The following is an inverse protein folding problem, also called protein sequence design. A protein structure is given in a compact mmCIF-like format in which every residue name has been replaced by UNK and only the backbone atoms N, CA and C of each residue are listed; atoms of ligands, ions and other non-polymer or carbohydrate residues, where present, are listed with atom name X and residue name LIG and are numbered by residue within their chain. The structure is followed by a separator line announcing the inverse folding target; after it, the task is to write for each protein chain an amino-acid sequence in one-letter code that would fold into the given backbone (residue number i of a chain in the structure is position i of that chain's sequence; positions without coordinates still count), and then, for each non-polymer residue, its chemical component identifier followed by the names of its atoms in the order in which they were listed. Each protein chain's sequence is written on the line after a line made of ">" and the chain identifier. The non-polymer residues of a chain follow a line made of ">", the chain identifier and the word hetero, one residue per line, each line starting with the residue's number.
data_IF_465098793019
#
_entry.id   IF_465098793019
#
_cell.length_a   1.000
_cell.length_b   1.000
_cell.length_c   1.000
_cell.angle_alpha   90.00
_cell.angle_beta   90.00
_cell.angle_gamma   90.00
#
_symmetry.space_group_name_H-M   'P 1'
#
loop_
_entity.id
_entity.type
_entity.pdbx_description
1 polymer ?
#
# COMPACT_ATOMS: atom_id res chain seq x y z
N UNK A 1 4.24 -2.74 -4.77
CA UNK A 1 3.21 -3.06 -5.55
C UNK A 1 2.09 -2.02 -5.22
N UNK A 2 1.23 -0.95 -6.17
CA UNK A 2 0.68 -0.01 -5.76
C UNK A 2 -0.51 0.44 -6.65
N UNK A 3 -1.71 1.02 -6.41
CA UNK A 3 -2.40 1.32 -6.78
C UNK A 3 -3.16 2.98 -6.55
N UNK A 4 -2.72 3.73 -7.45
CA UNK A 4 -3.04 4.85 -6.34
C UNK A 4 -2.82 6.07 -7.78
N UNK A 5 -3.90 7.05 -7.73
CA UNK A 5 -3.77 8.68 -8.55
C UNK A 5 -4.68 8.05 -9.73
N UNK A 6 -5.06 6.80 -9.96
CA UNK A 6 -5.62 5.98 -11.39
C UNK A 6 -4.80 5.59 -11.85
N UNK A 7 -3.65 5.09 -11.39
CA UNK A 7 -2.59 4.04 -12.14
C UNK A 7 -2.78 3.32 -11.13
N UNK A 8 -2.37 1.89 -12.38
CA UNK A 8 -1.54 1.04 -11.12
C UNK A 8 -0.06 0.96 -11.43
N UNK A 9 0.65 0.18 -10.40
CA UNK A 9 1.91 -0.24 -10.98
C UNK A 9 2.13 -1.68 -10.17
N UNK A 10 3.06 -2.05 -11.21
CA UNK A 10 3.10 -3.82 -11.06
C UNK A 10 4.51 -4.28 -11.13
N UNK A 11 5.44 -5.28 -11.26
CA UNK A 11 6.99 -5.49 -11.16
C UNK A 11 6.24 -6.71 -11.73
N UNK A 12 7.20 -6.86 -13.08
CA UNK A 12 7.34 -8.58 -13.56
C UNK A 12 9.25 -8.76 -13.18
N UNK A 13 8.87 -9.97 -12.56
CA UNK A 13 10.10 -9.75 -12.13
C UNK A 13 10.58 -11.79 -11.64
N UNK A 14 11.70 -11.40 -12.76
CA UNK A 14 12.57 -12.58 -13.23
C UNK A 14 13.96 -12.26 -12.74
N UNK A 15 14.83 -12.77 -13.50
CA UNK A 15 16.18 -12.26 -13.61
C UNK A 15 16.56 -10.96 -13.34
N UNK A 16 15.68 -10.22 -14.01
CA UNK A 16 15.41 -8.45 -13.37
C UNK A 16 13.78 -8.25 -12.65
N UNK A 17 13.99 -7.33 -12.19
CA UNK A 17 12.59 -6.57 -12.22
C UNK A 17 12.27 -5.58 -12.62
N UNK A 18 11.50 -5.33 -13.56
CA UNK A 18 10.63 -4.67 -14.86
C UNK A 18 9.64 -4.05 -14.14
N UNK A 19 9.83 -2.61 -13.52
CA UNK A 19 8.53 -2.16 -12.97
C UNK A 19 7.68 -1.45 -14.46
N UNK A 20 6.41 -1.50 -13.98
CA UNK A 20 5.68 -1.11 -15.58
C UNK A 20 4.52 -0.29 -14.16
N UNK A 21 4.02 0.62 -15.48
CA UNK A 21 2.46 1.64 -14.81
C UNK A 21 1.60 1.38 -15.46
N UNK A 22 0.41 0.35 -15.72
CA UNK A 22 -0.77 0.81 -16.07
C UNK A 22 -1.44 1.94 -15.92
N UNK A 23 -2.60 1.79 -17.30
CA UNK A 23 -3.59 2.71 -16.70
C UNK A 23 -4.71 1.54 -17.05
N UNK A 24 -5.35 0.94 -15.87
CA UNK A 24 -6.37 0.54 -15.77
C UNK A 24 -7.63 0.65 -16.43
N UNK A 25 -7.81 1.78 -16.90
CA UNK A 25 -9.20 2.46 -17.35
C UNK A 25 -9.11 2.09 -19.19
N UNK A 26 -7.75 2.15 -19.92
CA UNK A 26 -7.95 1.93 -21.24
C UNK A 26 -6.44 1.39 -21.33
N UNK A 27 -5.88 0.64 -21.05
CA UNK A 27 -5.19 -0.60 -20.90
C UNK A 27 -4.04 0.12 -21.22
N UNK A 28 -3.56 1.15 -21.16
CA UNK A 28 -2.10 1.95 -21.42
C UNK A 28 -1.16 1.02 -20.71
N UNK A 29 -0.38 0.85 -20.82
CA UNK A 29 1.16 0.48 -20.04
C UNK A 29 2.46 1.07 -20.24
N UNK A 30 3.20 1.89 -19.37
CA UNK A 30 4.33 2.43 -19.53
C UNK A 30 5.41 1.68 -18.87
N UNK A 31 6.45 1.34 -19.50
CA UNK A 31 7.38 0.56 -18.40
C UNK A 31 8.51 1.68 -18.00
N UNK A 32 8.75 1.48 -16.83
CA UNK A 32 9.86 2.21 -16.67
C UNK A 32 11.39 2.16 -16.48
N UNK A 33 12.50 2.93 -16.86
CA UNK A 33 13.43 2.17 -16.83
C UNK A 33 14.03 1.67 -15.78
N UNK A 34 14.65 0.55 -15.81
CA UNK A 34 15.69 -0.18 -14.78
C UNK A 34 16.42 0.91 -13.67
N UNK A 35 15.81 0.33 -12.46
CA UNK A 35 16.09 0.75 -11.11
C UNK A 35 18.06 0.68 -11.50
N UNK A 36 18.72 1.92 -10.60
CA UNK A 36 20.45 1.64 -10.31
C UNK A 36 21.07 0.18 -9.79
N UNK A 37 20.09 -0.14 -8.90
CA UNK A 37 20.49 -1.56 -8.49
C UNK A 37 19.70 -2.38 -8.94
N UNK A 38 19.93 -3.61 -9.25
CA UNK A 38 18.88 -5.19 -8.86
C UNK A 38 18.10 -5.49 -7.83
N UNK A 39 16.90 -5.04 -7.93
CA UNK A 39 15.85 -5.11 -6.90
C UNK A 39 15.66 -6.46 -7.01
N UNK A 40 15.99 -7.60 -5.66
CA UNK A 40 15.12 -8.88 -5.56
C UNK A 40 14.10 -8.98 -4.93
N UNK A 41 13.69 -8.00 -3.37
CA UNK A 41 13.34 -7.99 -2.88
C UNK A 41 13.03 -5.69 -2.79
N UNK A 42 11.75 -5.38 -2.98
CA UNK A 42 11.41 -4.17 -2.82
C UNK A 42 10.02 -3.86 -2.47
N UNK A 43 9.43 -2.71 -2.30
CA UNK A 43 8.51 -2.02 -1.71
C UNK A 43 8.70 -0.68 -3.36
N UNK A 44 7.20 -0.57 -3.89
CA UNK A 44 6.93 0.79 -4.95
C UNK A 44 6.27 1.56 -4.66
N UNK A 45 5.92 2.64 -5.11
CA UNK A 45 4.63 3.34 -4.86
C UNK A 45 4.80 4.36 -6.39
N UNK A 46 3.90 4.67 -6.93
CA UNK A 46 3.52 5.73 -8.25
C UNK A 46 2.56 6.72 -7.73
N UNK A 47 3.12 8.03 -7.95
CA UNK A 47 2.35 9.39 -7.59
C UNK A 47 2.14 10.08 -8.73
N UNK A 48 1.22 10.64 -8.37
CA UNK A 48 1.11 11.45 -9.79
C UNK A 48 2.05 12.77 -9.72
N UNK A 49 2.35 13.44 -10.68
CA UNK A 49 3.32 14.51 -10.77
C UNK A 49 2.95 15.95 -10.72
N UNK A 50 1.51 16.01 -11.08
CA UNK A 50 1.01 17.36 -10.82
C UNK A 50 0.99 17.82 -9.91
N UNK A 51 1.36 18.97 -9.59
CA UNK A 51 1.27 20.31 -8.12
C UNK A 51 -0.25 20.19 -8.22
N UNK A 52 -0.69 20.06 -7.21
CA UNK A 52 -2.52 20.73 -6.72
C UNK A 52 -3.54 19.68 -7.48
N UNK A 53 -3.09 18.44 -8.31
CA UNK A 53 -3.82 17.61 -8.93
C UNK A 53 -5.14 17.03 -7.67
N UNK A 54 -6.07 16.94 -7.75
CA UNK A 54 -7.36 16.57 -6.90
C UNK A 54 -7.35 14.72 -7.01
N UNK A 55 -6.19 14.55 -7.98
CA UNK A 55 -6.02 12.92 -8.08
C UNK A 55 -7.16 11.86 -8.74
N UNK A 56 -8.57 12.80 -9.17
CA UNK A 56 -9.34 12.11 -9.89
C UNK A 56 -9.54 11.85 -11.18
N UNK A 57 -8.34 12.20 -11.67
CA UNK A 57 -8.18 12.33 -12.92
C UNK A 57 -6.95 12.11 -13.89
N UNK A 58 -5.82 12.20 -12.73
CA UNK A 58 -4.33 12.22 -13.45
C UNK A 58 -3.77 10.82 -13.97
N UNK A 59 -4.72 10.13 -14.66
CA UNK A 59 -4.44 9.08 -15.71
C UNK A 59 -3.21 8.98 -16.62
N UNK A 60 -3.43 9.98 -17.19
CA UNK A 60 -2.45 10.22 -18.83
C UNK A 60 -1.39 10.84 -18.42
N UNK A 61 -1.44 12.01 -17.08
CA UNK A 61 -0.28 12.62 -16.82
C UNK A 61 1.64 11.85 -16.97
N UNK A 62 1.93 12.98 -16.37
CA UNK A 62 2.95 12.62 -15.64
C UNK A 62 3.31 12.01 -14.50
N UNK A 63 3.81 10.88 -13.72
CA UNK A 63 4.17 10.27 -12.52
C UNK A 63 5.57 10.29 -12.28
N UNK A 64 5.44 10.26 -11.17
CA UNK A 64 6.54 9.74 -10.33
C UNK A 64 6.56 8.24 -9.12
N UNK A 65 8.18 7.64 -8.79
CA UNK A 65 7.48 6.48 -8.20
C UNK A 65 8.93 6.74 -7.34
N UNK A 66 8.66 6.02 -6.33
CA UNK A 66 9.24 5.85 -5.25
C UNK A 66 9.48 4.56 -5.06
N UNK A 67 10.88 3.80 -4.80
CA UNK A 67 11.21 2.62 -4.58
C UNK A 67 12.35 1.98 -3.67
N UNK A 68 11.59 1.48 -2.56
CA UNK A 68 12.40 0.97 -1.35
C UNK A 68 13.07 -0.42 -1.05
N UNK A 69 14.14 -0.64 -0.77
CA UNK A 69 14.96 -1.91 -0.72
C UNK A 69 15.10 -2.02 0.60
N UNK A 70 15.55 -2.79 1.18
CA UNK A 70 16.04 -3.17 2.93
C UNK A 70 17.19 -4.39 2.35
N UNK A 71 18.28 -3.74 2.31
CA UNK A 71 19.65 -4.89 2.93
C UNK A 71 19.58 -5.67 4.26
N UNK A 72 18.41 -6.65 3.99
CA UNK A 72 18.67 -7.28 5.72
C UNK A 72 19.93 -7.75 6.50
N UNK A 73 21.14 -7.89 5.01
CA UNK A 73 21.92 -8.40 5.99
C UNK A 73 22.81 -7.52 6.04
N UNK A 74 22.85 -6.21 5.76
CA UNK A 74 23.95 -5.32 5.97
C UNK A 74 23.24 -4.29 6.87
N UNK A 75 21.58 -4.48 7.33
CA UNK A 75 20.79 -3.56 7.85
C UNK A 75 20.36 -2.31 7.27
N UNK A 76 20.91 -2.10 5.52
CA UNK A 76 20.57 -0.73 5.02
C UNK A 76 19.58 -0.64 4.12
N UNK A 77 18.73 0.01 4.89
CA UNK A 77 17.20 0.39 3.87
C UNK A 77 18.03 1.59 2.64
N UNK A 78 17.82 1.60 0.94
CA UNK A 78 17.78 1.98 0.17
C UNK A 78 16.43 2.68 -0.64
N UNK A 79 16.69 3.55 -1.08
CA UNK A 79 15.60 4.30 -1.99
C UNK A 79 16.07 5.09 -3.56
N UNK A 80 15.15 5.15 -4.32
CA UNK A 80 14.97 6.04 -5.07
C UNK A 80 13.65 6.38 -5.91
N UNK A 81 13.85 7.96 -6.57
CA UNK A 81 12.69 8.45 -7.03
C UNK A 81 13.11 8.45 -8.69
N UNK A 82 11.60 7.72 -9.36
CA UNK A 82 12.12 8.02 -10.58
C UNK A 82 11.32 9.20 -10.88
N UNK A 83 11.11 10.39 -11.99
CA UNK A 83 10.12 11.04 -12.41
C UNK A 83 10.08 10.49 -13.94
N UNK A 84 8.84 10.31 -14.42
CA UNK A 84 8.59 10.23 -15.73
C UNK A 84 8.78 11.43 -16.59
N UNK A 85 8.41 12.52 -16.25
CA UNK A 85 9.03 13.69 -17.11
C UNK A 85 10.38 13.99 -17.47
N UNK A 86 11.36 13.83 -16.48
CA UNK A 86 12.70 14.09 -17.12
C UNK A 86 13.30 12.72 -17.49
N UNK A 87 12.40 11.64 -17.37
CA UNK A 87 13.05 10.05 -16.90
C UNK A 87 14.63 9.72 -16.15
N UNK A 88 15.09 10.34 -14.93
CA UNK A 88 15.72 10.44 -14.31
C UNK A 88 15.45 10.18 -13.06
N UNK A 89 16.12 8.99 -12.50
CA UNK A 89 16.51 8.43 -11.01
C UNK A 89 17.04 9.66 -9.91
N UNK A 90 16.20 9.68 -9.08
CA UNK A 90 17.53 10.30 -8.00
C UNK A 90 17.35 9.47 -6.90
N UNK A 91 18.72 9.47 -6.42
CA UNK A 91 18.79 8.57 -4.78
C UNK A 91 18.34 9.22 -3.89
N UNK A 92 17.59 8.31 -2.54
CA UNK A 92 17.29 8.77 -1.23
C UNK A 92 18.05 8.42 -0.46
N UNK A 93 18.23 9.00 0.67
CA UNK A 93 19.08 8.97 1.59
C UNK A 93 19.23 7.49 2.19
N UNK A 94 20.46 7.07 1.92
CA UNK A 94 20.26 5.80 2.93
C UNK A 94 20.17 5.57 4.52
N UNK A 95 19.89 4.62 5.57
CA UNK A 95 18.91 4.56 6.73
C UNK A 95 19.95 3.45 7.25
N UNK A 96 20.59 3.31 8.26
CA UNK A 96 21.23 2.02 8.77
C UNK A 96 20.58 1.69 9.97
N UNK A 97 20.39 0.42 9.89
CA UNK A 97 19.33 -0.31 11.35
C UNK A 97 19.66 -1.76 11.46
N UNK A 98 21.00 -2.52 12.24
CA UNK A 98 21.71 -3.22 12.36
C UNK A 98 20.82 -4.31 12.91
N UNK A 99 20.37 -3.72 13.96
CA UNK A 99 19.29 -4.34 15.14
C UNK A 99 17.68 -4.66 14.78
N UNK A 100 17.48 -4.45 13.54
CA UNK A 100 15.98 -4.50 13.10
C UNK A 100 15.66 -5.94 12.89
N UNK A 101 14.27 -5.99 13.51
CA UNK A 101 14.03 -7.86 12.70
C UNK A 101 12.95 -7.46 12.21
N UNK A 102 13.71 -8.26 10.68
CA UNK A 102 12.61 -8.17 9.87
C UNK A 102 11.36 -8.96 9.55
N UNK A 103 10.25 -8.67 8.86
CA UNK A 103 9.69 -9.49 8.32
C UNK A 103 9.24 -9.48 7.29
N UNK A 104 9.67 -10.64 6.69
CA UNK A 104 9.18 -10.80 5.30
C UNK A 104 7.59 -9.89 4.79
N UNK A 105 7.54 -9.11 4.06
CA UNK A 105 6.27 -8.28 3.88
C UNK A 105 6.27 -8.10 2.55
N UNK A 106 7.04 -8.53 1.82
CA UNK A 106 6.85 -8.33 0.11
C UNK A 106 6.36 -7.44 -0.61
N UNK A 107 6.21 -6.25 -1.46
CA UNK A 107 5.18 -5.78 -2.27
C UNK A 107 4.06 -5.32 -1.09
N UNK A 108 4.08 -4.95 -0.04
CA UNK A 108 3.01 -4.49 0.54
C UNK A 108 2.28 -3.18 0.11
N UNK A 109 1.49 -2.79 -0.20
CA UNK A 109 0.65 -1.16 -0.66
C UNK A 109 1.30 -0.88 0.43
N UNK A 110 1.93 0.77 -0.20
CA UNK A 110 2.67 1.85 0.89
C UNK A 110 1.01 2.76 1.22
N UNK A 111 1.67 3.96 2.18
CA UNK A 111 0.37 5.01 2.49
C UNK A 111 0.87 6.19 1.99
N UNK A 112 0.23 7.07 1.21
CA UNK A 112 0.53 8.51 1.75
C UNK A 112 -0.16 9.41 2.72
N UNK A 113 0.48 10.02 3.30
CA UNK A 113 0.42 11.20 3.96
C UNK A 113 1.44 12.13 3.88
N UNK A 114 0.80 13.47 3.69
CA UNK A 114 1.37 14.45 3.02
C UNK A 114 1.91 14.48 1.82
N UNK A 115 3.38 14.68 1.93
CA UNK A 115 4.62 14.98 1.28
C UNK A 115 5.31 13.63 1.50
N UNK A 116 4.91 12.17 2.57
CA UNK A 116 5.82 11.09 2.69
C UNK A 116 4.97 10.36 2.36
N UNK A 117 5.92 8.96 1.76
CA UNK A 117 5.53 7.50 1.29
C UNK A 117 5.76 6.53 2.49
N UNK A 118 4.45 5.87 3.44
CA UNK A 118 5.33 4.80 4.38
C UNK A 118 4.78 3.80 3.84
N UNK A 119 5.79 2.64 3.98
CA UNK A 119 6.65 1.22 3.58
C UNK A 119 6.69 0.30 4.57
N UNK A 120 6.20 -0.62 4.76
CA UNK A 120 6.63 -1.70 5.39
C UNK A 120 6.95 -2.96 4.81
N UNK A 121 8.38 -2.24 5.15
CA UNK A 121 9.59 -3.14 4.27
C UNK A 121 10.76 -3.40 5.56
N UNK A 122 10.87 -4.74 6.41
CA UNK A 122 11.38 -4.72 7.48
C UNK A 122 10.79 -4.02 8.37
N UNK A 123 10.92 -2.76 8.61
CA UNK A 123 10.25 -2.04 9.34
C UNK A 123 8.99 -1.00 8.42
N UNK A 124 8.83 -0.13 9.84
CA UNK A 124 7.92 1.21 8.86
C UNK A 124 8.91 1.92 8.52
N UNK A 125 9.10 2.43 6.99
CA UNK A 125 10.05 2.95 6.21
C UNK A 125 9.51 4.16 6.00
N UNK A 126 9.48 5.64 6.49
CA UNK A 126 9.17 6.57 5.43
C UNK A 126 10.18 7.36 4.61
N UNK A 127 9.40 7.68 3.60
CA UNK A 127 9.75 8.20 2.33
C UNK A 127 9.33 9.65 2.13
N UNK A 128 10.31 10.56 2.80
CA UNK A 128 9.65 11.80 2.04
C UNK A 128 10.51 12.53 1.42
N UNK A 129 9.60 13.02 -0.13
CA UNK A 129 9.40 12.99 -1.19
C UNK A 129 9.94 14.69 -1.33
N UNK A 130 10.11 15.26 -0.82
CA UNK A 130 10.28 16.74 -1.32
C UNK A 130 12.15 16.84 -0.71
N UNK A 131 12.27 16.27 0.43
CA UNK A 131 14.03 16.41 0.95
C UNK A 131 14.61 15.18 0.79
N UNK A 132 14.06 13.77 -0.34
CA UNK A 132 14.52 12.69 -0.62
C UNK A 132 15.23 12.09 0.58
N UNK A 133 14.65 12.37 1.49
CA UNK A 133 15.04 11.92 2.79
C UNK A 133 14.19 10.16 3.82
N UNK A 134 14.57 9.47 3.50
CA UNK A 134 14.57 8.40 4.06
C UNK A 134 14.54 7.96 5.90
N UNK A 135 13.51 7.65 6.76
CA UNK A 135 13.45 7.52 8.15
C UNK A 135 13.08 6.12 8.26
N UNK A 136 13.01 5.25 9.62
CA UNK A 136 12.51 4.09 9.62
C UNK A 136 11.31 4.49 11.33
N UNK A 137 11.15 3.51 11.26
CA UNK A 137 9.97 3.72 12.65
C UNK A 137 9.83 2.19 13.07
N UNK A 138 9.69 1.92 14.15
CA UNK A 138 9.74 0.62 15.04
C UNK A 138 8.23 -0.27 14.53
N UNK A 139 7.99 -1.12 13.94
CA UNK A 139 6.38 -1.55 14.13
C UNK A 139 6.04 -1.70 15.04
N UNK A 140 4.68 -1.75 15.34
CA UNK A 140 3.77 -2.03 16.60
C UNK A 140 3.73 -3.77 17.07
N UNK A 141 3.60 -4.73 15.99
CA UNK A 141 4.56 -6.00 16.47
C UNK A 141 4.76 -6.26 14.85
N UNK A 142 6.12 -7.69 15.36
CA UNK A 142 7.11 -8.43 14.63
C UNK A 142 5.85 -9.05 13.99
N UNK A 143 5.06 -8.82 13.26
CA UNK A 143 3.83 -10.28 12.62
C UNK A 143 3.14 -9.07 11.14
N UNK A 144 2.79 -10.13 10.23
CA UNK A 144 1.94 -9.84 8.63
C UNK A 144 1.11 -8.78 8.81
N UNK A 145 0.97 -7.34 8.99
CA UNK A 145 -0.30 -6.36 8.82
C UNK A 145 0.05 -5.32 7.63
N UNK A 146 -0.46 -4.56 7.29
CA UNK A 146 -0.50 -3.66 6.39
C UNK A 146 -0.77 -2.01 7.04
N UNK A 147 -0.01 -1.45 6.80
CA UNK A 147 -0.53 0.41 7.00
C UNK A 147 -1.52 0.72 6.58
N UNK A 148 -2.12 1.69 6.93
CA UNK A 148 -3.33 2.36 6.65
C UNK A 148 -3.52 3.53 6.75
N UNK A 149 -4.42 4.39 6.71
CA UNK A 149 -4.84 5.79 7.45
C UNK A 149 -5.84 5.74 8.26
N UNK A 150 -5.96 6.02 9.30
CA UNK A 150 -6.86 6.55 10.32
C UNK A 150 -7.69 7.60 9.97
N UNK A 151 -8.71 7.65 10.71
CA UNK A 151 -10.00 8.72 10.62
C UNK A 151 -9.28 10.49 10.46
N UNK A 152 -8.29 10.29 11.37
CA UNK A 152 -8.18 11.69 11.89
C UNK A 152 -6.71 11.85 10.63
N UNK A 153 -6.11 10.95 9.67
CA UNK A 153 -5.57 11.37 8.62
C UNK A 153 -4.25 10.83 9.30
N UNK A 154 -4.14 9.88 10.27
CA UNK A 154 -3.15 9.65 11.44
C UNK A 154 -2.39 8.46 10.77
N UNK A 155 -1.09 7.89 10.27
CA UNK A 155 -0.28 6.92 10.09
C UNK A 155 -1.23 5.57 10.70
N UNK A 156 -1.94 4.73 10.22
CA UNK A 156 -1.98 3.24 10.98
C UNK A 156 -1.73 2.32 10.64
N UNK A 157 -1.96 1.34 11.37
CA UNK A 157 -1.33 -0.39 11.20
C UNK A 157 -2.74 -1.27 11.70
N UNK A 158 -2.84 -2.43 11.09
CA UNK A 158 -3.53 -3.04 11.18
C UNK A 158 -3.15 -4.59 10.96
N UNK A 159 -3.09 -5.44 11.73
CA UNK A 159 -2.29 -6.96 11.94
C UNK A 159 -3.56 -7.50 12.34
N UNK A 160 -3.53 -9.04 12.02
CA UNK A 160 -4.22 -10.24 13.15
C UNK A 160 -3.11 -10.59 13.96
N UNK A 161 -3.49 -10.44 15.37
CA UNK A 161 -2.18 -10.76 16.24
C UNK A 161 -2.28 -12.29 16.81
N UNK A 162 -3.46 -12.58 16.74
CA UNK A 162 -3.96 -14.09 17.77
C UNK A 162 -4.80 -14.65 16.58
N UNK A 163 -5.37 -15.66 16.82
CA UNK A 163 -6.46 -16.28 15.77
C UNK A 163 -7.14 -15.64 14.88
N UNK A 164 -8.37 -14.57 15.69
CA UNK A 164 -8.96 -13.80 14.99
C UNK A 164 -9.46 -12.58 15.31
N UNK A 165 -7.95 -11.97 16.04
CA UNK A 165 -8.59 -11.01 16.50
C UNK A 165 -7.19 -9.95 16.09
N UNK A 166 -8.49 -9.22 14.92
CA UNK A 166 -7.34 -7.62 14.20
C UNK A 166 -7.72 -7.17 15.34
N UNK A 167 -6.03 -6.19 15.19
CA UNK A 167 -6.17 -4.85 16.10
C UNK A 167 -5.75 -4.00 15.30
N UNK A 168 -5.83 -2.56 15.24
CA UNK A 168 -5.50 -1.90 14.82
C UNK A 168 -4.58 -0.68 15.89
N UNK A 169 -3.51 -0.39 15.35
CA UNK A 169 -3.04 0.60 15.61
C UNK A 169 -2.65 2.09 14.93
N UNK A 170 -2.66 2.87 15.68
CA UNK A 170 -2.49 4.57 15.50
C UNK A 170 -1.04 4.71 15.69
N UNK A 171 -0.78 5.81 15.21
CA UNK A 171 0.78 5.98 15.15
C UNK A 171 0.16 7.93 16.02
N UNK A 172 0.96 7.76 17.47
CA UNK A 172 0.32 9.00 18.12
C UNK A 172 1.40 9.94 19.51
N UNK A 173 1.32 10.79 19.78
CA UNK A 173 1.95 11.58 20.43
C UNK A 173 0.93 11.07 21.73
N UNK A 174 1.52 10.18 22.58
CA UNK A 174 0.96 9.86 23.96
C UNK A 174 0.77 10.87 25.56
N UNK A 175 -0.15 10.71 26.50
CA UNK A 175 -0.32 11.73 27.13
C UNK A 175 1.19 12.27 28.04
N UNK A 176 2.36 11.47 27.82
CA UNK A 176 3.60 11.82 28.37
C UNK A 176 4.21 13.06 27.61
N UNK A 177 3.69 12.93 26.31
CA UNK A 177 4.38 13.85 24.89
C UNK A 177 5.24 12.41 24.07
N UNK A 178 5.42 11.34 24.71
CA UNK A 178 6.02 10.40 23.91
C UNK A 178 5.33 10.09 22.65
N UNK A 179 5.95 9.97 21.45
CA UNK A 179 5.71 9.55 20.39
C UNK A 179 5.78 8.14 20.11
N UNK A 180 4.76 7.72 19.54
CA UNK A 180 4.61 5.55 19.41
C UNK A 180 3.48 5.48 18.65
N UNK A 181 3.66 4.00 18.90
CA UNK A 181 2.27 3.46 17.98
C UNK A 181 1.22 2.88 19.50
N UNK A 182 -0.20 3.52 19.58
CA UNK A 182 -1.12 3.12 20.48
C UNK A 182 -1.94 2.59 19.49
N UNK A 183 -2.37 1.42 20.36
CA UNK A 183 -3.72 0.26 20.06
C UNK A 183 -5.04 1.23 19.77
N UNK A 184 -5.72 1.12 18.81
CA UNK A 184 -7.10 2.13 18.89
C UNK A 184 -7.54 0.87 19.15
N UNK A 185 -7.87 0.08 17.94
CA UNK A 185 -8.99 -0.64 18.02
C UNK A 185 -9.21 -2.31 18.51
N UNK A 186 -9.77 -3.53 18.71
CA UNK A 186 -9.67 -4.76 18.67
C UNK A 186 -10.92 -5.23 18.10
N UNK A 187 -10.91 -5.98 17.01
CA UNK A 187 -12.37 -6.32 15.60
C UNK A 187 -11.49 -8.24 16.09
N UNK A 188 -13.18 -8.91 16.76
CA UNK A 188 -12.87 -10.17 16.17
C UNK A 188 -13.33 -10.45 15.25
N UNK A 189 -12.74 -11.33 14.28
CA UNK A 189 -12.66 -11.09 12.55
C UNK A 189 -13.90 -12.67 12.97
N UNK A 190 -14.12 -13.35 13.72
CA UNK A 190 -15.18 -14.70 14.37
C UNK A 190 -16.23 -14.19 13.91
N UNK A 191 -16.89 -12.53 14.04
CA UNK A 191 -18.41 -12.01 14.34
C UNK A 191 -18.62 -11.29 13.07
N UNK A 192 -17.54 -11.26 11.52
CA UNK A 192 -17.89 -10.84 10.82
C UNK A 192 -17.86 -11.29 9.93
N UNK A 193 -16.71 -13.11 9.91
CA UNK A 193 -16.37 -13.92 8.95
C UNK A 193 -17.55 -14.98 8.92
N UNK A 194 -17.52 -16.14 7.57
CA UNK A 194 -18.03 -16.91 8.11
C UNK A 194 -17.70 -18.50 8.84
N UNK A 195 -18.19 -18.92 9.40
CA UNK A 195 -17.43 -19.74 10.34
C UNK A 195 -16.41 -20.85 9.81
N UNK A 196 -17.13 -21.94 8.45
CA UNK A 196 -15.70 -22.47 7.51
C UNK A 196 -14.69 -21.90 7.64
N UNK A 197 -14.18 -20.76 7.69
CA UNK A 197 -12.86 -19.81 7.39
C UNK A 197 -12.13 -20.08 9.05
N UNK A 198 -12.52 -21.07 9.77
CA UNK A 198 -12.42 -20.81 11.04
C UNK A 198 -11.55 -22.47 11.48
N UNK A 199 -12.17 -23.47 10.56
CA UNK A 199 -12.01 -25.01 10.97
C UNK A 199 -11.01 -25.83 10.98
N UNK A 200 -10.54 -26.36 11.92
CA UNK A 200 -10.12 -27.40 12.55
C UNK A 200 -8.45 -27.58 12.03
N UNK A 201 -7.48 -26.80 11.29
CA UNK A 201 -6.12 -27.18 10.98
C UNK A 201 -5.33 -25.79 11.43
N UNK A 202 -4.80 -26.34 12.32
CA UNK A 202 -3.70 -25.74 12.99
C UNK A 202 -2.74 -25.39 11.91
N UNK A 203 -2.83 -24.40 10.91
CA UNK A 203 -1.80 -23.53 10.18
C UNK A 203 -1.68 -22.07 10.89
N UNK A 204 -1.06 -22.07 11.46
CA UNK A 204 -0.41 -20.15 11.73
C UNK A 204 -0.78 -19.41 10.93
N UNK A 205 -1.46 -18.20 10.64
CA UNK A 205 -1.69 -17.47 9.69
C UNK A 205 -2.73 -17.74 8.90
N UNK A 206 -3.99 -18.67 9.05
CA UNK A 206 -5.17 -18.67 8.56
C UNK A 206 -5.64 -17.12 7.76
N UNK A 207 -5.65 -16.38 9.06
CA UNK A 207 -5.95 -14.95 8.61
C UNK A 207 -4.75 -13.66 8.35
N UNK A 208 -5.24 -13.08 7.52
CA UNK A 208 -4.15 -11.92 7.03
C UNK A 208 -4.68 -11.14 6.46
N UNK A 209 -4.55 -9.58 7.14
CA UNK A 209 -4.76 -8.48 6.12
C UNK A 209 -3.67 -8.49 5.10
N UNK A 210 -4.38 -8.54 4.07
CA UNK A 210 -3.97 -8.64 2.45
C UNK A 210 -3.41 -7.20 1.62
N UNK A 211 -4.91 -6.15 1.81
CA UNK A 211 -4.74 -5.12 1.32
C UNK A 211 -5.72 -4.05 2.05
N UNK A 212 -5.27 -2.61 1.94
CA UNK A 212 -5.81 -1.41 2.19
C UNK A 212 -6.22 -0.75 1.21
N UNK A 213 -7.28 0.09 0.90
CA UNK A 213 -7.66 1.02 0.16
C UNK A 213 -7.29 2.30 0.62
N UNK A 214 -6.43 2.70 0.38
CA UNK A 214 -5.95 4.11 0.67
C UNK A 214 -7.34 5.16 1.11
N UNK A 215 -7.32 6.03 1.74
CA UNK A 215 -7.82 7.35 2.10
C UNK A 215 -9.63 6.51 2.60
N UNK A 216 -9.69 5.07 2.51
CA UNK A 216 -10.64 4.57 3.44
C UNK A 216 -10.37 3.51 4.59
N UNK A 217 -11.97 3.49 5.09
CA UNK A 217 -11.74 2.37 6.21
C UNK A 217 -11.79 0.84 5.97
N UNK A 218 -11.69 0.68 4.40
CA UNK A 218 -12.09 -0.72 3.77
C UNK A 218 -10.70 -1.21 3.98
N UNK A 219 -10.19 -2.67 4.86
CA UNK A 219 -9.58 -3.64 4.36
C UNK A 219 -9.93 -5.04 3.79
N UNK A 220 -8.32 -5.57 3.34
CA UNK A 220 -9.09 -7.26 2.66
C UNK A 220 -8.32 -7.89 3.34
N UNK A 221 -9.46 -8.91 3.46
CA UNK A 221 -8.85 -9.77 4.78
C UNK A 221 -8.35 -11.26 3.92
N UNK A 222 -7.32 -11.44 3.80
CA UNK A 222 -6.88 -13.19 3.23
C UNK A 222 -7.66 -14.09 4.42
N UNK A 223 -8.68 -15.51 3.85
CA UNK A 223 -9.02 -16.10 4.59
C UNK A 223 -8.81 -17.81 3.89
N UNK A 224 -9.15 -18.50 4.66
CA UNK A 224 -9.01 -20.14 4.07
C UNK A 224 -10.22 -20.35 2.94
N UNK A 225 -11.23 -19.82 3.00
CA UNK A 225 -11.78 -20.44 1.74
C UNK A 225 -12.04 -19.07 0.76
N UNK A 226 -11.67 -17.66 1.03
CA UNK A 226 -11.10 -16.70 -0.05
C UNK A 226 -10.94 -15.36 0.76
N UNK A 227 -11.07 -14.57 0.11
CA UNK A 227 -10.71 -12.92 0.17
C UNK A 227 -11.83 -12.56 0.38
N UNK A 228 -12.17 -11.28 1.68
CA UNK A 228 -12.77 -10.83 1.66
C UNK A 228 -12.79 -9.13 1.66
N UNK A 229 -13.64 -8.18 1.23
CA UNK A 229 -13.64 -6.72 1.66
C UNK A 229 -14.01 -6.50 3.26
N UNK A 230 -13.44 -6.18 4.04
CA UNK A 230 -13.98 -5.43 5.43
C UNK A 230 -13.84 -4.09 5.52
N UNK A 231 -15.52 -3.42 5.85
CA UNK A 231 -15.82 -2.48 5.94
C UNK A 231 -15.35 -2.01 7.70
N UNK A 232 -14.63 -1.37 7.81
CA UNK A 232 -13.88 -1.68 10.15
C UNK A 232 -14.92 -0.74 10.65
N UNK A 233 -15.64 0.33 10.03
CA UNK A 233 -16.98 1.34 10.86
C UNK A 233 -17.94 0.73 10.81
N UNK A 234 -18.57 -0.05 9.87
CA UNK A 234 -19.71 -0.71 9.86
C UNK A 234 -19.77 -1.85 10.04
N UNK A 235 -18.58 -2.78 10.57
CA UNK A 235 -18.23 -4.73 10.66
C UNK A 235 -18.92 -4.86 9.09
N UNK A 236 -20.09 -4.28 7.99
CA UNK A 236 -20.04 -4.89 7.16
C UNK A 236 -18.75 -6.01 6.17
N UNK A 237 -18.60 -6.85 5.58
CA UNK A 237 -17.77 -7.89 4.91
C UNK A 237 -18.86 -8.41 3.56
N UNK A 238 -17.94 -8.16 2.71
CA UNK A 238 -18.14 -8.76 1.72
C UNK A 238 -17.33 -9.67 0.66
N UNK A 239 -17.37 -10.36 0.46
CA UNK A 239 -16.65 -11.66 -0.32
C UNK A 239 -15.84 -11.10 -1.74
N UNK A 240 -14.99 -11.52 -2.13
CA UNK A 240 -14.32 -10.59 -3.20
C UNK A 240 -13.93 -11.49 -4.04
N UNK A 241 -13.14 -13.11 -3.78
CA UNK A 241 -12.53 -13.77 -4.53
C UNK A 241 -12.51 -14.82 -3.63
N UNK A 242 -13.09 -16.17 -4.53
CA UNK A 242 -12.91 -17.51 -3.71
C UNK A 242 -11.76 -17.92 -3.62
N UNK A 243 -10.17 -17.22 -4.06
CA UNK A 243 -9.08 -17.54 -3.76
C UNK A 243 -8.19 -16.95 -3.07
N UNK A 244 -7.47 -17.87 -1.96
CA UNK A 244 -6.56 -17.54 -0.94
C UNK A 244 -5.54 -17.45 -1.28
N UNK A 245 -5.17 -17.06 -2.55
CA UNK A 245 -3.44 -17.45 -3.04
C UNK A 245 -3.32 -15.60 -3.82
N UNK A 246 -4.68 -15.03 -3.86
CA UNK A 246 -4.10 -14.02 -4.55
C UNK A 246 -3.96 -13.00 -3.79
N UNK A 247 -2.96 -11.80 -3.99
CA UNK A 247 -2.50 -10.68 -3.71
C UNK A 247 -3.73 -9.39 -4.39
N UNK A 248 -4.27 -8.85 -3.10
CA UNK A 248 -5.35 -7.72 -3.78
C UNK A 248 -4.55 -6.14 -4.10
N UNK A 249 -4.81 -5.72 -4.54
CA UNK A 249 -4.22 -4.25 -4.85
C UNK A 249 -5.78 -3.13 -4.79
N UNK A 250 -6.43 -2.58 -4.24
CA UNK A 250 -7.16 -2.36 -4.57
C UNK A 250 -7.13 -0.50 -5.20
N UNK A 251 -8.04 -0.57 -6.02
CA UNK A 251 -7.84 0.02 -6.95
C UNK A 251 -9.35 1.25 -6.88
N UNK A 252 -9.54 2.46 -6.28
CA UNK A 252 -10.24 3.29 -6.18
C UNK A 252 -9.95 4.50 -7.27
N UNK A 253 -11.58 4.80 -8.29
CA UNK A 253 -11.24 6.13 -9.09
C UNK A 253 -12.70 6.28 -9.62
N UNK A 254 -12.70 7.82 -9.77
CA UNK A 254 -13.91 8.12 -9.98
C UNK A 254 -13.99 8.46 -11.36
N UNK A 255 -15.29 7.38 -11.49
CA UNK A 255 -15.76 7.34 -13.20
C UNK A 255 -16.57 9.03 -13.32
N UNK A 256 -16.15 9.70 -14.28
CA UNK A 256 -17.33 10.79 -14.58
C UNK A 256 -17.54 10.41 -16.40
N UNK A 257 -18.94 9.69 -16.13
CA UNK A 257 -19.24 9.68 -17.56
C UNK A 257 -19.00 10.96 -18.02
N UNK A 258 -18.73 11.18 -19.47
CA UNK A 258 -18.31 12.12 -20.84
C UNK A 258 -20.09 12.72 -20.19
N UNK A 259 -20.18 13.75 -20.32
CA UNK A 259 -21.49 14.63 -20.54
C UNK A 259 -21.29 14.40 -22.54
N UNK A 260 -22.33 13.52 -23.11
CA UNK A 260 -22.43 13.17 -24.45
C UNK A 260 -22.52 15.27 -24.92
N UNK A 261 -21.54 15.47 -25.65
CA UNK A 261 -21.87 17.01 -26.23
C UNK A 261 -23.32 16.84 -26.90
N UNK A 262 -24.29 17.24 -26.90
CA UNK A 262 -25.17 17.51 -27.48
C UNK A 262 -24.82 18.40 -28.58
N UNK A 263 -24.47 17.64 -29.70
CA UNK A 263 -24.05 18.51 -31.06
C UNK A 263 -25.86 18.48 -31.59
N UNK A 264 -26.52 19.48 -31.12
CA UNK A 264 -27.67 19.92 -31.96
C UNK A 264 -27.17 19.97 -33.57
N UNK A 265 -27.45 19.13 -34.20
CA UNK A 265 -26.96 19.79 -35.67
C UNK A 265 -28.27 21.12 -35.82
N UNK A 266 -27.33 22.20 -36.67
CA UNK A 266 -28.77 23.36 -37.14
C UNK A 266 -28.69 22.49 -38.32
N UNK A 267 -29.81 21.75 -38.91
CA UNK A 267 -30.13 21.54 -39.94
C UNK A 267 -31.08 22.61 -40.69
N UNK A 268 -30.23 23.34 -41.82
CA UNK A 268 -30.63 24.38 -42.58
C UNK A 268 -31.96 24.46 -43.07
#
# INVERSE_FOLDING_TARGET
>A
MDCRHGRALFAHIRNTSVLMVLDPVTGHQRRVPSTPKYLLSFSAAVLCAAQGCDHHGCQGGHFRLAVVTTDQRQGVTSGWLYSSETRVWSELTSVHHPNARYTNNFGAPSVLLGDALYFNIGGIVECQLGTLRLSMFEKPINRGGRLMTVEEGRLGFAAVVDVTNLTLWSWETGPVGAIGWAKLRVIDLKTLLPTCEFGLRRWANALVVSGVAEGTQVIFVRARVGSYMVHLKSGRVKPVCASSDIKIFPYVSFYIPAMEAACFGKGQ
#
